data_IF_177463286062
#
_entry.id   IF_177463286062
#
_cell.length_a   1.000
_cell.length_b   1.000
_cell.length_c   1.000
_cell.angle_alpha   90.00
_cell.angle_beta   90.00
_cell.angle_gamma   90.00
#
_symmetry.space_group_name_H-M   'P 1'
#
loop_
_entity.id
_entity.type
_entity.pdbx_description
1 polymer ?
#
# COMPACT_ATOMS: atom_id res chain seq x y z
N UNK A 1 -2.48 20.72 -5.72
CA UNK A 1 -1.81 20.09 -4.47
C UNK A 1 -2.08 19.14 -5.01
N UNK A 2 -1.11 17.60 -5.18
CA UNK A 2 -1.18 16.22 -5.59
C UNK A 2 -1.32 15.33 -3.64
N UNK A 3 -2.83 14.88 -3.62
CA UNK A 3 -2.34 14.19 -2.37
C UNK A 3 -1.38 13.85 -2.14
N UNK A 4 -0.92 13.51 -0.88
CA UNK A 4 0.34 12.64 -0.09
C UNK A 4 0.18 11.10 -0.36
N UNK A 5 -0.87 10.42 -1.26
CA UNK A 5 -0.88 9.38 -1.70
C UNK A 5 -0.51 9.20 -2.93
N UNK A 6 -1.02 10.43 -4.00
CA UNK A 6 -0.29 10.73 -5.07
C UNK A 6 1.26 10.84 -5.36
N UNK A 7 1.29 11.63 -3.84
CA UNK A 7 3.03 11.85 -4.41
C UNK A 7 3.50 10.70 -3.90
N UNK A 8 3.21 9.62 -2.69
CA UNK A 8 3.45 8.18 -2.27
C UNK A 8 3.85 7.13 -3.11
N UNK A 9 2.88 7.05 -4.69
CA UNK A 9 2.31 6.27 -5.59
C UNK A 9 3.78 6.56 -6.42
N UNK A 10 4.30 7.77 -6.51
CA UNK A 10 5.15 8.46 -7.35
C UNK A 10 6.29 7.70 -6.97
N UNK A 11 6.36 7.67 -5.93
CA UNK A 11 7.83 7.71 -4.96
C UNK A 11 8.36 6.46 -4.54
N UNK A 12 7.18 5.43 -4.72
CA UNK A 12 7.23 3.45 -4.39
C UNK A 12 7.97 2.72 -5.98
N UNK A 13 8.09 3.46 -6.99
CA UNK A 13 8.56 3.28 -8.25
C UNK A 13 9.91 2.88 -8.09
N UNK A 14 11.12 3.64 -7.47
CA UNK A 14 12.51 3.07 -7.97
C UNK A 14 12.61 1.82 -6.77
N UNK A 15 12.34 1.61 -5.57
CA UNK A 15 12.24 1.13 -4.67
C UNK A 15 11.47 -0.23 -5.12
N UNK A 16 10.50 -0.39 -5.87
CA UNK A 16 9.55 -1.84 -6.41
C UNK A 16 10.74 -2.08 -7.61
N UNK A 17 10.87 -1.26 -8.34
CA UNK A 17 11.78 -1.27 -9.76
C UNK A 17 12.87 -2.09 -9.90
N UNK A 18 14.03 -1.45 -8.35
CA UNK A 18 15.04 -1.80 -7.69
C UNK A 18 14.77 -4.06 -7.09
N UNK A 19 14.16 -3.85 -6.45
CA UNK A 19 13.96 -4.81 -6.10
C UNK A 19 13.33 -5.99 -6.98
N UNK A 20 12.64 -5.84 -7.88
CA UNK A 20 12.23 -6.74 -8.65
C UNK A 20 13.51 -7.13 -9.58
N UNK A 21 14.04 -6.30 -9.99
CA UNK A 21 15.73 -6.38 -11.15
C UNK A 21 16.29 -6.97 -10.29
N UNK A 22 16.57 -6.67 -9.05
CA UNK A 22 17.49 -7.91 -8.07
C UNK A 22 17.15 -8.61 -7.83
N UNK A 23 15.79 -9.63 -7.43
CA UNK A 23 15.06 -10.39 -7.50
C UNK A 23 15.43 -11.51 -8.70
N UNK A 24 15.18 -10.56 -9.91
CA UNK A 24 15.27 -11.68 -11.24
C UNK A 24 16.73 -11.77 -11.54
N UNK A 25 17.44 -10.87 -11.00
CA UNK A 25 19.41 -11.75 -11.09
C UNK A 25 19.26 -12.54 -10.33
N UNK A 26 18.33 -12.35 -9.54
CA UNK A 26 18.71 -13.80 -8.48
C UNK A 26 18.20 -15.05 -8.58
N UNK A 27 17.51 -14.93 -9.55
CA UNK A 27 16.76 -16.27 -9.74
C UNK A 27 15.76 -16.52 -9.22
N UNK A 28 15.41 -15.32 -8.67
CA UNK A 28 14.00 -15.23 -7.21
C UNK A 28 14.19 -15.89 -5.92
N UNK A 29 15.29 -16.02 -5.57
CA UNK A 29 16.31 -16.27 -4.37
C UNK A 29 15.82 -14.96 -3.51
N UNK A 30 14.98 -15.38 -2.67
CA UNK A 30 14.47 -14.72 -1.76
C UNK A 30 15.02 -14.17 -0.39
N UNK A 31 16.28 -15.85 -0.27
CA UNK A 31 17.42 -15.88 1.28
C UNK A 31 18.41 -14.84 0.88
N UNK A 32 19.00 -14.68 -0.24
CA UNK A 32 19.72 -13.80 -0.63
C UNK A 32 19.95 -12.17 -0.70
N UNK A 33 20.80 -11.45 0.03
CA UNK A 33 21.19 -9.92 0.15
C UNK A 33 20.45 -9.37 -0.76
N UNK A 34 19.72 -8.67 -0.90
CA UNK A 34 19.24 -7.28 -1.92
C UNK A 34 19.95 -5.99 -2.15
N UNK A 35 20.97 -5.63 -2.59
CA UNK A 35 21.49 -4.04 -2.28
C UNK A 35 20.26 -2.85 -2.57
N UNK A 36 19.99 -2.34 -2.00
CA UNK A 36 19.24 -1.29 -2.72
C UNK A 36 20.31 -0.05 -3.38
N UNK A 37 19.47 0.50 -4.40
CA UNK A 37 20.05 1.97 -5.14
C UNK A 37 20.11 2.97 -3.94
N UNK A 38 21.02 4.31 -4.87
CA UNK A 38 21.11 5.29 -3.97
C UNK A 38 19.22 5.85 -3.65
N UNK A 39 18.46 5.99 -5.15
CA UNK A 39 17.41 6.36 -5.44
C UNK A 39 16.58 5.70 -4.69
N UNK A 40 16.56 4.18 -4.56
CA UNK A 40 15.78 3.15 -3.19
C UNK A 40 16.02 3.76 -1.54
N UNK A 41 16.99 4.29 -1.31
CA UNK A 41 17.64 4.99 -0.14
C UNK A 41 16.70 6.10 0.21
N UNK A 42 17.04 7.33 -1.15
CA UNK A 42 16.31 8.24 -0.54
C UNK A 42 14.30 7.88 -0.70
N UNK A 43 14.26 7.24 -1.13
CA UNK A 43 12.71 7.05 -1.42
C UNK A 43 12.12 6.49 0.03
N UNK A 44 12.85 5.34 0.29
CA UNK A 44 12.81 4.71 2.08
C UNK A 44 13.02 5.99 2.97
N UNK A 45 13.59 6.89 2.97
CA UNK A 45 13.64 7.75 3.99
C UNK A 45 12.76 8.87 3.86
N UNK A 46 12.23 9.11 2.46
CA UNK A 46 10.82 9.95 2.53
C UNK A 46 9.87 9.31 2.98
N UNK A 47 9.51 8.27 2.54
CA UNK A 47 8.39 7.06 3.30
C UNK A 47 8.61 7.49 5.03
N UNK A 48 9.65 7.34 5.44
CA UNK A 48 9.89 7.38 6.99
C UNK A 48 9.70 8.59 7.70
N UNK A 49 9.95 9.77 7.02
CA UNK A 49 10.02 11.24 6.89
C UNK A 49 8.01 11.23 7.42
N UNK A 50 7.38 10.85 5.76
CA UNK A 50 6.43 11.13 5.94
C UNK A 50 4.93 10.36 5.90
N UNK A 51 5.43 8.93 5.88
CA UNK A 51 4.49 8.05 6.84
C UNK A 51 3.29 8.32 7.80
N UNK A 52 3.56 9.30 9.10
CA UNK A 52 2.89 10.12 9.60
C UNK A 52 1.85 11.25 9.48
N UNK A 53 2.50 11.70 8.17
CA UNK A 53 1.66 13.00 7.10
C UNK A 53 -0.24 11.91 6.95
N UNK A 54 -0.56 11.85 7.93
CA UNK A 54 -1.72 11.13 7.32
C UNK A 54 -2.17 12.30 6.39
N UNK A 55 -3.02 11.25 5.01
CA UNK A 55 -3.58 11.80 4.10
C UNK A 55 -4.79 12.81 4.93
N UNK A 56 -4.56 14.35 5.10
CA UNK A 56 -6.06 15.19 5.86
C UNK A 56 -6.98 15.20 5.12
N UNK A 57 -7.75 13.92 4.89
CA UNK A 57 -8.90 13.95 4.66
C UNK A 57 -9.32 13.31 6.02
N UNK A 58 -10.02 13.80 6.55
CA UNK A 58 -10.97 13.72 7.35
C UNK A 58 -11.71 12.59 6.98
N UNK A 59 -11.39 11.17 7.77
CA UNK A 59 -12.43 9.69 7.75
C UNK A 59 -13.95 10.51 8.61
N UNK A 60 -14.70 10.87 7.60
CA UNK A 60 -16.10 11.55 8.19
C UNK A 60 -16.14 9.93 8.96
N UNK A 61 -16.28 10.27 10.33
CA UNK A 61 -16.45 9.27 11.39
C UNK A 61 -18.13 9.46 11.46
N UNK A 62 -18.89 8.20 10.58
CA UNK A 62 -20.41 8.62 10.79
C UNK A 62 -20.82 8.41 12.16
N UNK A 63 -21.00 9.02 13.03
CA UNK A 63 -21.14 8.65 14.31
C UNK A 63 -22.54 8.48 14.80
N UNK A 64 -23.45 7.99 13.38
CA UNK A 64 -24.72 7.96 12.96
C UNK A 64 -24.71 6.25 12.64
N UNK A 65 -24.61 5.67 13.56
CA UNK A 65 -25.15 4.00 13.18
C UNK A 65 -26.07 3.54 12.29
N UNK A 66 -26.01 3.65 10.98
CA UNK A 66 -27.33 3.68 10.09
C UNK A 66 -27.47 1.72 9.81
N UNK A 67 -28.39 2.04 11.15
CA UNK A 67 -28.70 0.22 10.65
C UNK A 67 -28.68 0.09 9.05
N UNK A 68 -27.59 -0.55 8.85
CA UNK A 68 -28.30 -1.17 7.03
C UNK A 68 -29.36 -1.43 6.77
N UNK A 69 -30.21 -0.62 5.60
CA UNK A 69 -31.51 -0.97 5.65
C UNK A 69 -31.56 -2.26 4.65
N UNK A 70 -30.88 -3.13 4.51
CA UNK A 70 -30.73 -3.98 3.32
C UNK A 70 -30.61 -5.17 4.29
N UNK A 71 -31.34 -6.30 4.35
CA UNK A 71 -31.82 -7.29 4.36
C UNK A 71 -31.13 -8.00 3.82
N UNK A 72 -29.94 -8.99 4.07
CA UNK A 72 -29.24 -10.01 3.03
C UNK A 72 -29.92 -11.11 3.44
N UNK A 73 -31.16 -11.85 2.79
CA UNK A 73 -31.34 -12.69 2.76
C UNK A 73 -30.30 -13.80 2.49
N UNK A 74 -29.43 -14.67 2.96
CA UNK A 74 -28.82 -15.69 2.77
C UNK A 74 -29.57 -17.02 2.25
N UNK A 75 -29.49 -17.98 1.34
CA UNK A 75 -29.49 -18.99 0.94
C UNK A 75 -29.29 -20.37 1.23
N UNK A 76 -30.02 -20.97 2.65
CA UNK A 76 -29.04 -21.80 3.57
C UNK A 76 -29.66 -22.99 2.77
N UNK A 77 -29.87 -23.38 1.59
CA UNK A 77 -29.80 -24.74 1.07
C UNK A 77 -28.04 -25.02 0.29
N UNK A 78 -27.70 -26.03 1.25
CA UNK A 78 -26.61 -26.82 0.94
C UNK A 78 -26.09 -27.58 -0.13
N UNK A 79 -26.69 -27.02 -1.36
CA UNK A 79 -27.00 -27.67 -2.74
C UNK A 79 -25.51 -26.57 -3.71
N UNK A 80 -24.45 -27.37 -2.71
CA UNK A 80 -23.40 -26.88 -3.37
C UNK A 80 -23.17 -27.09 -5.18
#
# INVERSE_FOLDING_TARGET
MIPAIGEALLRIRFLQRGLAMNLRRQQYNWEKLCPLSAQSWNELQWWTENVQISNGLPIKIDTGIREPNISIHVDATDTG
#
